data_IF_433211751689
#
_entry.id   IF_433211751689
#
_cell.length_a   1.000
_cell.length_b   1.000
_cell.length_c   1.000
_cell.angle_alpha   90.00
_cell.angle_beta   90.00
_cell.angle_gamma   90.00
#
_symmetry.space_group_name_H-M   'P 1'
#
loop_
_entity.id
_entity.type
_entity.pdbx_description
1 polymer ?
#
# COMPACT_ATOMS: atom_id res chain seq x y z
N UNK A 1 32.03 -41.29 7.41
CA UNK A 1 32.65 -40.53 6.56
C UNK A 1 31.27 -40.18 5.48
N UNK A 2 29.70 -39.37 5.89
CA UNK A 2 29.01 -38.85 5.21
C UNK A 2 28.45 -36.97 6.46
N UNK A 3 29.58 -36.66 7.36
CA UNK A 3 29.40 -35.65 8.00
C UNK A 3 30.37 -34.66 7.40
N UNK A 4 31.31 -34.88 7.32
CA UNK A 4 32.65 -33.94 6.78
C UNK A 4 31.83 -32.77 5.58
N UNK A 5 31.60 -33.70 4.53
CA UNK A 5 31.23 -32.94 3.42
C UNK A 5 29.94 -32.29 3.85
N UNK A 6 29.13 -31.96 4.31
CA UNK A 6 27.61 -31.53 4.56
C UNK A 6 28.83 -29.60 5.42
N UNK A 7 29.95 -29.96 6.19
CA UNK A 7 30.42 -28.65 6.81
C UNK A 7 31.26 -27.55 5.80
N UNK A 8 31.87 -28.38 4.92
CA UNK A 8 32.67 -27.75 3.94
C UNK A 8 31.40 -27.31 2.81
N UNK A 9 30.03 -27.96 2.67
CA UNK A 9 29.12 -26.97 1.59
C UNK A 9 28.72 -25.90 2.49
N UNK A 10 28.41 -26.03 3.93
CA UNK A 10 27.55 -24.89 4.72
C UNK A 10 29.08 -23.64 4.60
N UNK A 11 30.23 -23.99 4.52
CA UNK A 11 30.80 -23.20 4.66
C UNK A 11 31.29 -22.03 3.43
N UNK A 12 31.12 -22.93 2.19
CA UNK A 12 30.93 -22.87 1.26
C UNK A 12 30.37 -21.65 0.47
N UNK A 13 28.79 -21.87 1.25
CA UNK A 13 27.48 -21.11 1.11
C UNK A 13 27.63 -19.64 1.97
N UNK A 14 28.11 -19.64 2.63
CA UNK A 14 28.52 -18.49 3.87
C UNK A 14 29.58 -17.39 3.48
N UNK A 15 30.94 -17.82 2.64
CA UNK A 15 32.02 -17.17 2.29
C UNK A 15 31.49 -16.02 1.36
N UNK A 16 31.38 -14.57 1.77
CA UNK A 16 31.05 -13.23 1.67
C UNK A 16 32.28 -13.40 0.03
N UNK A 17 33.51 -13.41 0.58
CA UNK A 17 34.40 -13.70 -0.48
C UNK A 17 34.29 -14.55 -1.71
N UNK A 18 33.90 -15.53 -1.59
CA UNK A 18 33.70 -16.90 -2.64
C UNK A 18 32.55 -16.08 -3.77
N UNK A 19 31.59 -15.59 -2.60
CA UNK A 19 30.24 -14.78 -3.61
C UNK A 19 31.11 -13.46 -4.29
N UNK A 20 31.76 -13.02 -3.60
CA UNK A 20 32.25 -11.73 -4.73
C UNK A 20 33.21 -12.29 -5.37
N UNK A 21 33.96 -13.21 -5.70
CA UNK A 21 34.77 -13.94 -7.00
C UNK A 21 33.95 -14.45 -8.04
N UNK A 22 32.61 -14.84 -7.67
CA UNK A 22 31.80 -15.36 -8.85
C UNK A 22 30.96 -14.36 -9.61
N UNK A 23 30.50 -13.33 -8.35
CA UNK A 23 30.26 -11.81 -9.16
C UNK A 23 31.15 -10.83 -10.09
N UNK A 24 32.37 -11.58 -9.63
CA UNK A 24 33.59 -11.04 -10.63
C UNK A 24 33.96 -11.39 -11.77
N UNK A 25 33.60 -12.81 -11.95
CA UNK A 25 33.58 -13.65 -13.07
C UNK A 25 32.29 -13.88 -13.95
N UNK A 26 31.43 -13.32 -13.30
CA UNK A 26 29.90 -12.79 -14.15
C UNK A 26 29.93 -11.77 -14.96
N UNK A 27 30.73 -10.98 -14.04
CA UNK A 27 30.61 -9.03 -14.17
C UNK A 27 31.64 -9.34 -15.38
N UNK A 28 32.96 -10.43 -15.60
CA UNK A 28 33.86 -9.47 -16.47
C UNK A 28 33.50 -10.43 -17.89
N UNK A 29 32.25 -12.01 -17.68
CA UNK A 29 32.15 -12.73 -18.89
C UNK A 29 30.98 -11.87 -19.17
N UNK A 30 30.06 -11.27 -18.43
CA UNK A 30 28.76 -10.67 -19.27
C UNK A 30 29.22 -9.82 -19.77
N UNK A 31 29.89 -8.40 -19.02
CA UNK A 31 30.40 -7.37 -20.18
C UNK A 31 31.14 -7.40 -21.21
N UNK A 32 32.28 -8.86 -21.13
CA UNK A 32 32.85 -8.56 -22.49
C UNK A 32 33.89 -7.91 -23.03
N UNK A 33 33.84 -7.71 -24.33
CA UNK A 33 34.49 -6.45 -24.78
C UNK A 33 33.98 -5.39 -24.98
N UNK A 34 32.72 -5.05 -24.59
CA UNK A 34 32.21 -3.87 -24.74
C UNK A 34 31.67 -3.22 -23.60
N UNK A 35 32.47 -2.35 -23.08
CA UNK A 35 32.48 -1.53 -21.46
C UNK A 35 30.54 -1.30 -20.91
N UNK A 36 30.10 -0.58 -22.87
CA UNK A 36 28.61 0.11 -22.22
C UNK A 36 27.35 -1.12 -21.86
N UNK A 37 27.92 -2.23 -21.53
CA UNK A 37 26.87 -3.24 -20.78
C UNK A 37 27.03 -3.16 -19.33
N UNK A 38 27.88 -2.85 -18.75
CA UNK A 38 28.42 -2.24 -17.56
C UNK A 38 26.99 -1.95 -16.92
N UNK A 39 26.58 -0.76 -17.21
CA UNK A 39 24.51 -0.60 -16.58
C UNK A 39 23.59 -1.08 -16.89
N UNK A 40 24.32 -2.64 -17.39
CA UNK A 40 22.65 -3.30 -17.15
C UNK A 40 22.41 -4.18 -15.96
N UNK A 41 21.21 -4.16 -15.20
CA UNK A 41 20.83 -4.34 -13.85
C UNK A 41 21.87 -5.47 -13.46
N UNK A 42 21.76 -6.34 -14.36
CA UNK A 42 22.86 -8.19 -13.73
C UNK A 42 23.71 -7.20 -13.36
N UNK A 43 24.79 -6.60 -14.50
CA UNK A 43 26.14 -6.37 -14.01
C UNK A 43 26.10 -5.32 -12.87
N UNK A 44 25.28 -4.24 -13.15
CA UNK A 44 25.21 -3.49 -11.74
C UNK A 44 25.35 -4.43 -10.18
N UNK A 45 24.30 -5.13 -10.66
CA UNK A 45 24.09 -6.57 -8.92
C UNK A 45 25.17 -7.02 -9.01
N UNK A 46 26.43 -7.71 -9.85
CA UNK A 46 26.92 -8.45 -9.72
C UNK A 46 28.40 -7.47 -9.28
N UNK A 47 28.06 -5.89 -10.00
CA UNK A 47 29.18 -5.09 -9.02
C UNK A 47 29.00 -4.81 -7.91
N UNK A 48 27.88 -4.75 -7.35
CA UNK A 48 27.24 -4.60 -5.77
C UNK A 48 27.43 -5.87 -5.03
N UNK A 49 27.78 -6.76 -5.51
CA UNK A 49 28.36 -8.55 -4.96
C UNK A 49 30.10 -8.36 -5.03
N UNK A 50 30.43 -8.08 -5.57
CA UNK A 50 32.51 -7.63 -5.56
C UNK A 50 32.05 -6.77 -4.62
N UNK A 51 31.62 -5.83 -4.65
CA UNK A 51 31.86 -4.75 -3.33
C UNK A 51 31.35 -5.31 -2.03
N UNK A 52 30.65 -6.34 -1.61
CA UNK A 52 30.42 -6.38 -0.51
C UNK A 52 31.25 -7.69 -0.24
N UNK A 53 31.98 -8.71 -1.39
CA UNK A 53 33.13 -9.75 -1.35
C UNK A 53 34.43 -9.19 -0.97
N UNK A 54 34.80 -7.87 -1.56
CA UNK A 54 35.72 -7.89 -0.95
C UNK A 54 35.79 -6.26 -0.75
N UNK A 55 35.16 -5.65 -0.05
CA UNK A 55 35.29 -4.24 0.78
C UNK A 55 35.45 -4.68 2.05
N UNK A 56 35.31 -5.72 2.29
CA UNK A 56 36.23 -6.05 4.06
C UNK A 56 37.52 -6.63 4.13
N UNK A 57 38.07 -6.62 2.65
CA UNK A 57 40.03 -6.50 2.94
C UNK A 57 40.26 -5.32 2.56
N UNK A 58 39.71 -4.57 2.08
CA UNK A 58 40.66 -2.86 2.03
C UNK A 58 40.76 -2.23 3.28
N UNK A 59 40.12 -2.47 4.76
CA UNK A 59 40.68 -2.50 5.78
C UNK A 59 42.32 -3.16 6.19
N UNK A 60 41.97 -3.90 5.47
CA UNK A 60 43.32 -5.23 6.28
C UNK A 60 44.69 -4.83 5.31
N UNK A 61 44.18 -4.33 4.08
CA UNK A 61 45.46 -3.81 2.98
C UNK A 61 46.12 -2.60 3.26
N UNK A 62 45.16 -1.05 4.00
CA UNK A 62 45.33 -0.03 4.56
C UNK A 62 46.04 -0.40 5.79
N UNK A 63 45.50 -1.42 6.51
CA UNK A 63 45.95 -1.81 8.27
C UNK A 63 47.78 -1.94 7.96
N UNK A 64 47.60 -2.74 7.19
CA UNK A 64 49.28 -3.86 6.94
C UNK A 64 50.61 -2.97 6.16
N UNK A 65 50.03 -2.08 5.47
CA UNK A 65 50.75 -1.25 4.67
C UNK A 65 50.95 0.27 5.89
N UNK A 66 49.75 0.45 6.70
CA UNK A 66 50.42 1.91 7.75
C UNK A 66 50.93 1.25 8.68
N UNK A 67 51.07 -0.37 8.79
CA UNK A 67 51.74 -1.34 10.24
C UNK A 67 52.87 -0.86 9.97
N UNK A 68 53.84 -1.16 8.57
CA UNK A 68 54.85 -1.53 8.19
C UNK A 68 55.30 0.17 8.21
N UNK A 69 54.89 1.18 7.89
CA UNK A 69 55.00 2.50 8.17
C UNK A 69 55.37 3.14 9.32
N UNK A 70 54.31 2.44 10.30
CA UNK A 70 54.56 2.82 11.67
C UNK A 70 55.61 2.58 12.81
N UNK A 71 56.22 1.13 11.87
CA UNK A 71 57.36 0.91 12.60
C UNK A 71 58.65 1.81 13.17
N UNK A 72 58.74 2.88 12.22
CA UNK A 72 59.46 3.84 11.78
C UNK A 72 59.24 5.17 12.94
N UNK A 73 58.20 5.57 13.33
CA UNK A 73 57.46 6.68 13.67
C UNK A 73 56.84 6.64 15.21
N UNK A 74 57.84 6.60 15.97
CA UNK A 74 57.21 6.19 17.20
C UNK A 74 57.66 7.20 18.78
N UNK A 75 56.77 8.31 18.82
CA UNK A 75 56.87 9.04 20.15
C UNK A 75 55.63 9.58 20.33
N UNK A 76 54.77 10.67 19.36
CA UNK A 76 53.41 11.56 19.42
C UNK A 76 52.27 11.48 19.18
N UNK A 77 52.06 10.07 18.22
CA UNK A 77 50.83 10.19 17.60
C UNK A 77 49.79 9.05 18.17
N UNK A 78 50.61 8.43 19.56
CA UNK A 78 49.73 7.07 20.16
C UNK A 78 48.60 7.44 20.51
N UNK A 79 48.06 8.81 21.18
CA UNK A 79 47.08 9.70 21.61
C UNK A 79 46.10 9.69 20.22
N UNK A 80 46.41 10.42 19.54
CA UNK A 80 45.79 10.54 17.97
C UNK A 80 44.90 9.52 17.89
N UNK A 81 45.34 7.88 17.43
CA UNK A 81 45.22 6.64 16.62
C UNK A 81 44.43 6.35 17.49
N UNK A 82 44.38 6.05 18.54
CA UNK A 82 43.30 5.63 19.76
C UNK A 82 42.12 6.42 19.74
N UNK A 83 42.10 7.44 19.58
CA UNK A 83 40.87 8.77 18.93
C UNK A 83 40.03 8.47 17.80
N UNK A 84 41.32 8.13 16.33
CA UNK A 84 41.04 8.11 15.30
C UNK A 84 40.32 6.16 15.19
N UNK A 85 40.56 5.38 15.78
CA UNK A 85 39.85 4.32 15.98
C UNK A 85 38.67 3.77 16.64
N UNK A 86 38.49 5.09 17.82
CA UNK A 86 37.29 5.31 18.41
C UNK A 86 36.14 5.89 17.63
N UNK A 87 36.70 6.58 17.07
CA UNK A 87 35.56 7.73 15.91
C UNK A 87 35.24 7.11 14.32
N UNK A 88 35.70 5.68 14.12
CA UNK A 88 35.59 5.12 12.88
C UNK A 88 34.32 4.30 13.25
N UNK A 89 34.14 3.60 14.25
CA UNK A 89 32.87 2.70 14.73
C UNK A 89 31.98 3.69 15.02
N UNK A 90 31.84 4.87 15.24
CA UNK A 90 30.86 5.75 15.12
C UNK A 90 30.10 6.15 13.95
N UNK A 91 31.79 6.56 13.12
CA UNK A 91 31.16 6.66 11.92
C UNK A 91 30.58 5.93 10.83
N UNK A 92 30.81 4.50 10.97
CA UNK A 92 30.23 3.54 10.45
C UNK A 92 28.87 2.69 10.58
N UNK A 93 28.68 2.98 12.26
CA UNK A 93 27.16 3.16 13.21
C UNK A 93 26.49 3.89 12.45
N UNK A 94 26.59 5.43 12.20
CA UNK A 94 25.79 6.31 11.80
C UNK A 94 25.97 5.99 9.65
N UNK A 95 26.73 5.62 9.68
CA UNK A 95 26.72 4.95 7.45
C UNK A 95 26.15 4.04 7.50
N UNK A 96 25.45 2.66 8.52
CA UNK A 96 25.01 1.44 8.60
C UNK A 96 23.48 2.00 9.29
N UNK A 97 22.99 3.27 9.18
CA UNK A 97 22.00 3.64 9.16
C UNK A 97 21.45 4.50 7.64
N UNK A 98 22.01 3.05 6.92
CA UNK A 98 21.45 3.85 5.39
C UNK A 98 20.04 4.28 5.30
N UNK A 99 19.97 5.30 5.19
CA UNK A 99 18.61 6.25 4.75
C UNK A 99 18.21 4.85 3.50
N UNK A 100 17.20 4.14 3.79
CA UNK A 100 16.66 3.34 2.68
C UNK A 100 16.41 4.64 1.83
N UNK A 101 16.68 4.83 0.72
CA UNK A 101 16.56 5.06 -0.27
C UNK A 101 15.84 5.03 -1.19
N UNK A 102 14.74 5.33 -0.36
CA UNK A 102 13.42 5.40 -1.73
C UNK A 102 13.44 5.54 -3.31
N UNK A 103 13.27 5.58 -3.81
CA UNK A 103 13.49 5.70 -5.45
C UNK A 103 12.14 6.46 -5.55
N UNK A 104 11.81 7.32 -5.79
CA UNK A 104 11.22 8.55 -5.55
C UNK A 104 10.96 8.26 -7.38
N UNK A 105 9.39 8.09 -8.39
CA UNK A 105 9.59 8.05 -9.42
C UNK A 105 8.73 9.52 -9.83
N UNK A 106 9.21 10.36 -10.24
CA UNK A 106 8.77 11.73 -10.55
C UNK A 106 8.13 11.52 -12.23
N UNK A 107 6.70 11.13 -12.43
CA UNK A 107 6.23 11.34 -13.94
C UNK A 107 6.25 12.90 -14.57
N UNK A 108 6.33 12.35 -15.64
CA UNK A 108 6.14 13.73 -16.53
C UNK A 108 4.74 14.16 -16.88
N UNK A 109 3.58 14.17 -16.51
CA UNK A 109 2.25 14.57 -16.56
C UNK A 109 1.84 15.83 -16.76
N UNK A 110 0.92 15.84 -17.50
CA UNK A 110 -0.05 17.17 -18.78
C UNK A 110 -1.45 17.14 -18.86
N UNK A 111 -1.86 17.74 -18.18
CA UNK A 111 -3.35 17.75 -18.05
C UNK A 111 -3.86 17.39 -19.79
N UNK A 112 -4.86 16.57 -19.98
CA UNK A 112 -5.52 15.74 -21.41
C UNK A 112 -6.49 16.17 -21.47
N UNK A 113 -7.35 16.74 -22.22
CA UNK A 113 -9.23 16.74 -22.02
C UNK A 113 -9.47 15.67 -23.16
N UNK A 114 -9.81 14.86 -22.71
CA UNK A 114 -10.69 14.00 -23.23
C UNK A 114 -11.83 14.62 -24.35
N UNK A 115 -11.72 14.17 -25.95
CA UNK A 115 -12.51 13.78 -26.62
C UNK A 115 -13.80 13.12 -26.90
N UNK A 116 -14.02 12.10 -25.76
CA UNK A 116 -15.06 11.44 -25.71
C UNK A 116 -15.92 11.51 -24.83
N UNK A 117 -17.27 11.65 -25.11
CA UNK A 117 -18.21 11.64 -23.83
C UNK A 117 -18.47 11.29 -22.77
N UNK A 118 -18.44 11.24 -21.54
CA UNK A 118 -18.73 10.03 -20.67
C UNK A 118 -17.70 9.56 -19.72
N UNK A 119 -16.53 9.97 -19.83
CA UNK A 119 -15.30 10.10 -19.30
C UNK A 119 -15.34 10.36 -17.75
N UNK A 120 -14.57 9.48 -17.05
CA UNK A 120 -14.14 10.15 -15.22
C UNK A 120 -12.77 10.91 -15.37
N UNK A 121 -12.84 12.01 -14.43
CA UNK A 121 -11.63 12.91 -14.46
C UNK A 121 -10.56 12.33 -13.81
N UNK A 122 -9.44 12.21 -13.83
CA UNK A 122 -8.21 11.54 -13.43
C UNK A 122 -7.03 12.99 -12.59
N UNK A 123 -7.20 13.04 -11.42
CA UNK A 123 -6.79 14.02 -10.72
C UNK A 123 -5.10 13.33 -10.07
N UNK A 124 -4.07 13.80 -10.21
CA UNK A 124 -2.67 13.19 -10.27
C UNK A 124 -1.73 14.16 -9.27
N UNK A 125 -1.45 14.07 -8.01
CA UNK A 125 -0.34 14.59 -7.67
C UNK A 125 0.80 13.80 -7.95
N UNK A 126 2.15 14.39 -7.90
CA UNK A 126 2.83 13.39 -8.06
C UNK A 126 4.54 14.17 -7.41
N UNK A 127 4.80 13.70 -6.75
CA UNK A 127 5.85 13.63 -5.57
C UNK A 127 5.45 13.80 -4.44
N UNK A 128 6.41 12.81 -3.62
CA UNK A 128 5.98 13.10 -1.68
C UNK A 128 5.79 14.07 -0.93
N UNK A 129 6.28 15.01 -1.15
CA UNK A 129 6.01 16.39 -0.57
C UNK A 129 4.47 17.31 -0.72
N UNK A 130 3.74 16.85 -1.63
CA UNK A 130 2.53 17.71 -2.62
C UNK A 130 1.43 16.80 -2.08
N UNK A 131 1.81 15.12 -2.30
CA UNK A 131 0.91 14.07 -2.15
C UNK A 131 -0.25 13.76 -1.24
N UNK A 132 -0.39 14.99 -0.93
CA UNK A 132 -1.36 14.69 0.34
C UNK A 132 -3.03 14.75 0.09
N UNK A 133 -3.91 14.41 1.01
CA UNK A 133 -4.99 14.49 0.39
C UNK A 133 -6.12 15.93 0.86
N UNK A 134 -5.52 16.92 1.36
CA UNK A 134 -6.26 18.21 1.06
C UNK A 134 -5.24 18.81 -0.32
N UNK A 135 -4.34 18.55 -0.59
CA UNK A 135 -3.90 19.41 -2.01
C UNK A 135 -4.86 18.34 -3.04
N UNK A 136 -5.22 17.39 -3.20
CA UNK A 136 -5.99 16.50 -3.79
C UNK A 136 -7.39 17.06 -3.89
N UNK A 137 -7.94 17.56 -2.93
CA UNK A 137 -9.09 17.83 -2.70
C UNK A 137 -9.21 19.55 -3.36
N UNK A 138 -8.02 20.01 -3.11
CA UNK A 138 -8.12 21.53 -3.77
C UNK A 138 -7.95 21.55 -5.43
N UNK A 139 -7.19 20.56 -5.68
CA UNK A 139 -7.34 20.23 -7.38
C UNK A 139 -8.28 20.00 -7.78
N UNK A 140 -8.95 18.47 -7.19
CA UNK A 140 -10.24 18.63 -7.53
C UNK A 140 -11.03 20.03 -7.91
N UNK A 141 -11.23 20.55 -6.47
CA UNK A 141 -11.60 21.59 -6.12
C UNK A 141 -11.89 22.89 -7.68
N UNK A 142 -10.15 23.29 -8.30
CA UNK A 142 -10.17 24.15 -9.04
C UNK A 142 -10.61 23.52 -10.93
N UNK A 143 -10.98 21.96 -10.32
CA UNK A 143 -11.19 21.50 -11.93
C UNK A 143 -13.09 21.73 -11.79
N UNK A 144 -13.54 22.05 -10.78
CA UNK A 144 -15.46 21.65 -10.44
C UNK A 144 -15.49 20.83 -9.99
N UNK A 145 -14.87 19.90 -9.39
CA UNK A 145 -15.05 18.97 -8.78
C UNK A 145 -15.02 18.86 -7.11
N UNK A 146 -16.62 19.54 -6.38
CA UNK A 146 -16.26 20.11 -5.21
C UNK A 146 -16.49 18.66 -4.54
N UNK A 147 -15.41 18.63 -3.13
CA UNK A 147 -15.19 17.56 -2.09
C UNK A 147 -16.54 17.68 -1.33
N UNK A 148 -16.44 18.78 -0.39
CA UNK A 148 -17.25 19.26 0.45
C UNK A 148 -18.70 19.58 -0.39
N UNK A 149 -19.79 19.07 0.12
CA UNK A 149 -21.51 19.28 -0.05
C UNK A 149 -21.97 20.39 1.07
N UNK A 150 -21.70 21.76 0.63
CA UNK A 150 -22.23 22.87 1.53
C UNK A 150 -23.07 23.94 0.54
N UNK A 151 -23.48 24.26 1.28
CA UNK A 151 -24.48 26.06 1.08
C UNK A 151 -23.90 27.22 0.49
N UNK A 152 -22.21 27.21 1.13
CA UNK A 152 -21.70 27.62 0.64
C UNK A 152 -20.43 27.28 -0.65
N UNK A 153 -20.60 28.21 -1.55
CA UNK A 153 -19.40 27.99 -2.52
C UNK A 153 -18.15 28.01 -2.04
N UNK A 154 -17.36 27.42 -2.44
CA UNK A 154 -15.81 27.55 -2.62
C UNK A 154 -15.04 27.29 -3.42
N UNK A 155 -13.91 26.76 -3.37
CA UNK A 155 -12.93 26.38 -4.20
C UNK A 155 -13.17 24.70 -4.16
N UNK A 156 -13.37 23.96 -2.89
CA UNK A 156 -13.18 22.64 -2.41
C UNK A 156 -14.62 22.82 -1.92
N UNK A 157 -16.03 23.31 -1.88
CA UNK A 157 -17.19 22.97 -1.48
C UNK A 157 -18.08 23.62 -2.35
N UNK A 158 -19.58 22.91 -2.17
CA UNK A 158 -20.60 23.87 -2.88
C UNK A 158 -21.53 22.36 -3.05
N UNK A 159 -22.99 23.06 -3.36
CA UNK A 159 -24.36 22.08 -3.13
C UNK A 159 -23.93 20.69 -3.96
N UNK A 160 -23.49 20.49 -4.73
CA UNK A 160 -23.54 19.36 -5.55
C UNK A 160 -22.02 18.54 -5.03
N UNK A 161 -21.51 18.82 -3.95
CA UNK A 161 -20.23 18.20 -3.57
C UNK A 161 -20.14 16.94 -2.83
N UNK A 162 -19.47 15.82 -2.72
CA UNK A 162 -19.38 14.75 -2.92
C UNK A 162 -19.59 13.92 -1.26
N UNK A 163 -19.32 15.28 -0.13
CA UNK A 163 -19.48 14.27 0.99
C UNK A 163 -20.35 15.68 1.59
N UNK A 164 -21.36 14.78 2.63
CA UNK A 164 -22.34 16.29 3.27
C UNK A 164 -21.57 15.91 4.95
N UNK A 165 -22.11 16.78 5.48
CA UNK A 165 -21.44 17.08 7.19
C UNK A 165 -22.13 15.52 7.91
N UNK A 166 -23.44 15.64 7.15
CA UNK A 166 -23.80 13.88 7.63
C UNK A 166 -23.42 12.95 7.50
N UNK A 167 -23.12 12.41 6.32
CA UNK A 167 -22.83 11.49 5.74
C UNK A 167 -21.93 10.17 6.30
N UNK A 168 -22.42 9.18 6.31
CA UNK A 168 -21.92 7.85 6.73
C UNK A 168 -20.68 7.64 5.43
N UNK A 169 -19.21 7.91 5.95
CA UNK A 169 -18.24 7.49 4.85
C UNK A 169 -17.51 6.47 5.05
N UNK A 170 -17.83 5.30 4.15
CA UNK A 170 -17.47 4.10 4.01
C UNK A 170 -15.84 4.17 3.52
N UNK A 171 -14.26 4.13 3.99
CA UNK A 171 -13.27 3.95 3.65
C UNK A 171 -13.04 2.81 3.36
N UNK A 172 -12.62 1.95 2.07
CA UNK A 172 -12.70 0.87 1.75
C UNK A 172 -11.33 0.95 1.43
N UNK A 173 -10.43 0.27 2.09
CA UNK A 173 -8.86 0.25 2.42
C UNK A 173 -8.33 -1.16 2.06
N UNK A 174 -7.08 -1.36 1.59
CA UNK A 174 -6.59 -2.73 1.29
C UNK A 174 -6.01 -2.84 3.20
N UNK A 175 -6.86 -3.89 3.23
CA UNK A 175 -6.40 -4.88 4.81
C UNK A 175 -5.64 -6.16 4.70
N UNK A 176 -5.51 -7.16 3.68
CA UNK A 176 -5.36 -8.60 3.27
C UNK A 176 -4.15 -8.86 3.56
N UNK A 177 -3.07 -7.65 3.13
CA UNK A 177 -1.74 -7.58 3.76
C UNK A 177 -1.01 -6.66 4.35
N UNK A 178 0.15 -6.76 5.33
CA UNK A 178 0.61 -5.79 6.05
C UNK A 178 1.66 -5.13 5.34
N UNK A 179 2.55 -4.20 5.75
CA UNK A 179 3.64 -3.49 4.93
C UNK A 179 3.22 -2.86 3.73
N UNK A 180 3.97 -3.10 2.27
CA UNK A 180 3.27 -2.25 1.26
C UNK A 180 2.52 -2.89 0.35
N UNK A 181 1.64 -4.09 0.80
CA UNK A 181 0.56 -4.31 0.93
C UNK A 181 -0.85 -4.06 0.90
N UNK A 182 -0.92 -2.94 2.01
CA UNK A 182 -1.90 -2.37 2.43
C UNK A 182 -1.91 -1.18 2.02
N UNK A 183 -3.27 -0.53 2.19
CA UNK A 183 -3.26 1.16 2.07
C UNK A 183 -2.39 2.04 2.86
N UNK A 184 -2.11 2.91 2.51
CA UNK A 184 -1.11 3.55 3.21
C UNK A 184 -2.10 4.28 4.35
N UNK A 185 -1.61 4.20 5.79
CA UNK A 185 -2.16 4.58 6.72
C UNK A 185 -2.33 5.75 7.40
N UNK A 186 -1.18 6.52 6.64
CA UNK A 186 -1.09 8.14 6.65
C UNK A 186 -1.93 8.68 5.93
N UNK A 187 -2.12 8.36 4.83
CA UNK A 187 -2.88 8.91 3.85
C UNK A 187 -4.59 8.72 4.04
N UNK A 188 -4.95 7.43 5.13
CA UNK A 188 -6.19 7.35 5.23
C UNK A 188 -6.07 8.04 6.59
N UNK A 189 -5.41 8.52 7.70
CA UNK A 189 -5.45 9.59 8.44
C UNK A 189 -5.74 10.86 8.09
N UNK A 190 -5.15 11.34 6.68
CA UNK A 190 -5.19 12.70 5.99
C UNK A 190 -6.84 12.63 5.62
N UNK A 191 -6.95 11.54 4.89
CA UNK A 191 -8.27 11.60 4.53
C UNK A 191 -9.56 11.45 5.59
N UNK A 192 -9.28 10.72 6.74
CA UNK A 192 -10.52 11.27 7.73
C UNK A 192 -10.16 12.52 8.31
N UNK A 193 -8.93 13.15 8.55
CA UNK A 193 -8.70 14.73 9.26
C UNK A 193 -9.56 15.74 7.99
N UNK A 194 -9.81 15.71 6.73
CA UNK A 194 -10.39 16.11 5.73
C UNK A 194 -11.68 15.89 5.71
N UNK A 195 -11.77 14.78 6.38
CA UNK A 195 -13.73 14.48 6.08
C UNK A 195 -13.86 15.60 7.44
N UNK A 196 -13.21 15.08 8.70
CA UNK A 196 -13.57 15.87 9.78
C UNK A 196 -13.67 17.45 9.78
N UNK A 197 -12.85 17.94 9.08
CA UNK A 197 -12.04 19.80 8.94
C UNK A 197 -13.65 19.89 7.55
N UNK A 198 -14.77 19.18 7.41
CA UNK A 198 -16.09 19.82 6.85
C UNK A 198 -15.82 21.09 7.29
N UNK A 199 -15.94 21.60 6.25
CA UNK A 199 -16.02 23.45 6.69
C UNK A 199 -17.77 23.75 7.51
N UNK A 200 -18.67 22.90 6.90
CA UNK A 200 -19.93 22.97 8.13
C UNK A 200 -20.01 22.39 9.30
N UNK A 201 -18.54 21.74 9.68
CA UNK A 201 -18.70 20.75 10.95
C UNK A 201 -19.41 19.53 10.71
N UNK A 202 -18.10 18.56 10.27
CA UNK A 202 -18.69 17.21 10.27
C UNK A 202 -19.00 16.43 11.89
N UNK A 203 -20.71 16.21 11.25
CA UNK A 203 -21.01 15.15 12.44
C UNK A 203 -21.98 13.80 12.04
N UNK A 204 -20.57 13.11 10.83
CA UNK A 204 -21.62 11.97 10.32
C UNK A 204 -20.53 10.75 11.45
N UNK A 205 -20.38 9.98 10.34
CA UNK A 205 -19.70 8.61 11.13
C UNK A 205 -18.44 7.99 9.88
N UNK A 206 -17.55 7.95 10.18
CA UNK A 206 -16.44 7.33 8.93
C UNK A 206 -16.03 5.85 9.28
N UNK A 207 -16.29 4.78 8.61
CA UNK A 207 -15.82 3.88 8.89
C UNK A 207 -14.68 2.95 8.08
N UNK A 208 -13.63 2.10 8.01
CA UNK A 208 -12.81 1.58 7.06
C UNK A 208 -12.78 0.83 7.24
N UNK A 209 -13.31 0.15 6.49
CA UNK A 209 -13.71 -1.55 6.58
C UNK A 209 -12.84 -2.32 5.19
N UNK A 210 -12.98 -3.69 5.18
CA UNK A 210 -12.67 -4.19 4.04
C UNK A 210 -12.71 -5.76 3.72
N UNK A 211 -12.76 -6.49 2.58
CA UNK A 211 -12.62 -8.34 3.08
C UNK A 211 -10.92 -8.33 3.10
N UNK A 212 -10.45 -8.96 4.38
CA UNK A 212 -9.10 -9.94 3.70
C UNK A 212 -8.87 -10.37 3.25
N UNK A 213 -10.04 -11.17 2.49
CA UNK A 213 -9.83 -12.49 2.33
C UNK A 213 -9.62 -13.87 3.05
N UNK A 214 -10.02 -13.52 4.24
CA UNK A 214 -9.66 -14.53 5.17
C UNK A 214 -8.16 -14.27 6.29
N UNK A 215 -7.82 -13.29 5.64
CA UNK A 215 -6.39 -13.17 6.41
C UNK A 215 -5.79 -11.56 6.69
N UNK A 216 -6.86 -10.78 6.49
CA UNK A 216 -6.50 -9.50 7.01
C UNK A 216 -6.62 -9.09 8.19
N UNK A 217 -6.11 -7.72 8.54
CA UNK A 217 -6.67 -6.87 10.03
C UNK A 217 -6.50 -5.82 9.60
N UNK A 218 -7.62 -5.30 10.38
CA UNK A 218 -7.23 -3.72 10.28
C UNK A 218 -6.20 -2.97 11.98
N UNK A 219 -5.30 -4.22 12.20
CA UNK A 219 -4.89 -4.05 13.53
C UNK A 219 -3.57 -4.81 13.39
N UNK A 220 -2.71 -4.51 12.04
CA UNK A 220 -1.31 -4.70 11.22
C UNK A 220 -0.26 -4.17 12.09
N UNK A 221 0.43 -4.94 12.80
CA UNK A 221 1.70 -4.07 13.89
C UNK A 221 3.01 -4.06 13.15
N UNK A 222 2.82 -4.08 11.54
CA UNK A 222 3.31 -3.54 10.04
C UNK A 222 2.71 -3.00 9.22
N UNK A 223 2.78 -1.48 9.08
CA UNK A 223 1.68 -1.06 8.42
C UNK A 223 2.38 -0.56 7.10
N UNK A 224 1.66 -0.35 5.96
CA UNK A 224 2.00 0.78 4.84
C UNK A 224 2.31 2.30 4.89
N UNK A 225 3.39 2.61 5.71
CA UNK A 225 3.60 4.16 6.16
C UNK A 225 4.58 4.96 6.72
N UNK A 226 4.70 6.04 6.72
CA UNK A 226 5.94 6.02 7.60
C UNK A 226 6.38 5.80 9.08
N UNK A 227 5.38 5.98 10.08
CA UNK A 227 5.36 4.94 11.40
C UNK A 227 4.81 4.27 10.46
N UNK A 228 5.30 2.81 10.57
CA UNK A 228 4.82 1.30 10.23
C UNK A 228 4.26 0.66 11.30
N UNK A 229 4.48 1.67 12.54
CA UNK A 229 3.20 0.80 13.86
C UNK A 229 1.66 1.37 13.80
N UNK A 230 1.47 2.04 12.84
CA UNK A 230 0.07 2.81 12.83
C UNK A 230 -0.88 2.20 11.88
N UNK A 231 -1.57 1.06 12.57
CA UNK A 231 -2.46 0.69 11.88
C UNK A 231 -4.00 1.42 11.45
N UNK A 232 -4.46 0.77 10.59
CA UNK A 232 -6.13 1.67 10.21
C UNK A 232 -6.96 1.71 11.66
N UNK A 233 -6.87 0.79 12.73
CA UNK A 233 -7.40 0.39 13.93
C UNK A 233 -6.46 1.89 14.43
N UNK A 234 -5.36 1.71 15.08
CA UNK A 234 -4.74 2.96 15.52
C UNK A 234 -5.11 4.37 14.87
N UNK A 235 -4.86 4.46 13.70
CA UNK A 235 -5.90 5.95 13.19
C UNK A 235 -7.30 6.23 13.76
N UNK A 236 -8.30 4.84 13.36
CA UNK A 236 -9.70 5.33 13.61
C UNK A 236 -9.51 5.38 15.61
N UNK A 237 -8.64 5.01 16.01
CA UNK A 237 -8.35 5.15 17.61
C UNK A 237 -8.02 6.67 17.86
N UNK A 238 -7.77 7.27 17.28
CA UNK A 238 -6.94 8.76 17.44
C UNK A 238 -7.73 9.71 17.24
N UNK A 239 -9.22 9.47 16.77
CA UNK A 239 -9.79 10.50 16.69
C UNK A 239 -11.52 10.00 17.61
N UNK A 240 -11.60 8.58 17.72
CA UNK A 240 -12.30 8.09 18.43
C UNK A 240 -13.56 9.18 19.90
N UNK A 241 -12.84 9.31 20.10
CA UNK A 241 -12.59 10.03 21.54
C UNK A 241 -13.58 11.50 21.22
N UNK A 242 -13.63 12.07 20.04
CA UNK A 242 -14.09 13.37 20.01
C UNK A 242 -15.29 13.20 18.08
N UNK A 243 -14.90 11.95 17.67
CA UNK A 243 -15.87 11.53 15.79
C UNK A 243 -15.53 10.46 16.25
N UNK A 244 -17.40 9.75 15.49
CA UNK A 244 -17.23 8.47 15.16
C UNK A 244 -16.24 7.82 14.27
N UNK A 245 -15.59 7.63 14.62
CA UNK A 245 -14.85 6.64 13.92
C UNK A 245 -14.11 5.24 14.22
N UNK A 246 -14.90 4.30 13.23
CA UNK A 246 -14.71 2.91 13.71
C UNK A 246 -13.74 1.74 12.54
N UNK A 247 -13.45 1.25 12.69
CA UNK A 247 -13.21 0.09 11.52
C UNK A 247 -14.14 -1.40 12.14
N UNK A 248 -13.94 -1.63 10.55
CA UNK A 248 -14.76 -3.23 10.73
C UNK A 248 -14.01 -3.65 9.56
N UNK A 249 -14.00 -5.13 9.95
CA UNK A 249 -13.15 -6.22 9.20
C UNK A 249 -14.22 -7.09 8.26
N UNK A 250 -14.65 -6.90 7.84
CA UNK A 250 -15.79 -8.29 6.73
C UNK A 250 -15.19 -9.57 6.60
N UNK A 251 -13.81 -9.98 7.08
CA UNK A 251 -13.27 -11.40 7.42
C UNK A 251 -14.01 -12.35 8.47
N UNK A 252 -14.68 -11.43 9.07
CA UNK A 252 -15.40 -12.34 10.38
C UNK A 252 -16.91 -12.69 9.82
N UNK A 253 -17.47 -11.98 9.15
CA UNK A 253 -18.68 -12.19 8.36
C UNK A 253 -18.49 -12.85 6.79
N UNK A 254 -17.61 -12.84 6.31
CA UNK A 254 -17.43 -13.74 4.67
C UNK A 254 -18.40 -14.24 4.70
N UNK A 255 -17.89 -15.52 5.52
CA UNK A 255 -18.94 -17.16 5.21
C UNK A 255 -20.39 -16.78 5.71
N UNK A 256 -21.15 -15.64 6.28
CA UNK A 256 -22.36 -15.89 6.76
C UNK A 256 -23.02 -15.31 5.33
N UNK A 257 -23.92 -15.77 5.32
CA UNK A 257 -25.41 -16.06 4.14
C UNK A 257 -26.60 -15.46 5.02
N UNK A 258 -26.96 -14.18 4.82
CA UNK A 258 -28.11 -13.29 5.15
C UNK A 258 -29.49 -12.98 4.77
N UNK A 259 -30.22 -12.36 4.91
CA UNK A 259 -31.08 -11.73 4.29
C UNK A 259 -30.59 -9.73 4.11
N UNK A 260 -31.40 -9.17 4.19
CA UNK A 260 -31.35 -7.81 3.91
C UNK A 260 -31.73 -7.26 5.54
N UNK A 261 -31.80 -6.75 5.86
CA UNK A 261 -32.16 -5.45 7.15
C UNK A 261 -33.78 -5.21 6.74
N UNK A 262 -34.46 -4.96 5.45
CA UNK A 262 -35.87 -4.58 5.41
C UNK A 262 -36.44 -6.27 5.18
N UNK A 263 -35.66 -7.09 5.31
CA UNK A 263 -36.39 -8.83 5.27
C UNK A 263 -36.51 -9.34 6.90
N UNK A 264 -36.09 -8.64 7.98
CA UNK A 264 -36.05 -8.41 9.26
C UNK A 264 -34.86 -9.53 9.76
N UNK A 265 -33.85 -9.73 9.18
CA UNK A 265 -32.28 -10.31 9.12
C UNK A 265 -31.61 -8.91 9.87
N UNK A 266 -31.35 -8.97 11.40
CA UNK A 266 -30.48 -7.87 11.54
C UNK A 266 -29.10 -8.51 12.08
N UNK A 267 -28.56 -9.57 11.29
CA UNK A 267 -27.12 -10.13 11.53
C UNK A 267 -26.15 -9.85 10.54
N UNK A 268 -24.94 -9.60 11.04
CA UNK A 268 -23.79 -9.12 10.31
C UNK A 268 -24.01 -10.51 8.96
N UNK A 269 -23.21 -10.09 8.04
CA UNK A 269 -23.43 -11.34 6.98
C UNK A 269 -22.96 -10.28 5.11
N UNK A 270 -23.36 -11.49 4.69
CA UNK A 270 -23.59 -11.20 3.09
C UNK A 270 -24.52 -11.39 2.78
N UNK A 271 -25.04 -10.59 1.77
CA UNK A 271 -26.31 -11.05 1.11
C UNK A 271 -25.72 -11.56 -0.35
N UNK A 272 -25.94 -12.82 -1.37
CA UNK A 272 -25.78 -13.41 -2.06
C UNK A 272 -27.32 -13.15 -3.33
N UNK A 273 -26.70 -12.66 -4.28
CA UNK A 273 -27.65 -12.88 -5.31
C UNK A 273 -28.45 -14.49 -5.45
N UNK A 274 -29.02 -15.02 -5.81
CA UNK A 274 -29.81 -15.95 -6.30
C UNK A 274 -29.11 -16.66 -7.57
N UNK A 275 -29.10 -15.88 -8.45
CA UNK A 275 -28.67 -16.23 -9.81
C UNK A 275 -27.55 -15.53 -10.19
N UNK A 276 -26.64 -16.20 -10.92
CA UNK A 276 -25.54 -15.59 -11.02
C UNK A 276 -25.55 -14.22 -12.87
N UNK A 277 -25.50 -13.43 -12.98
CA UNK A 277 -25.52 -12.55 -14.17
C UNK A 277 -25.17 -13.55 -15.16
N UNK A 278 -25.84 -13.53 -16.20
CA UNK A 278 -25.98 -14.12 -17.36
C UNK A 278 -24.80 -14.05 -18.61
N UNK A 279 -24.16 -13.29 -18.69
CA UNK A 279 -23.33 -12.85 -19.42
C UNK A 279 -21.68 -12.94 -18.79
N UNK A 280 -21.62 -12.64 -17.42
CA UNK A 280 -20.27 -12.70 -16.74
C UNK A 280 -20.12 -13.69 -15.96
N UNK A 281 -21.57 -14.36 -15.81
CA UNK A 281 -21.38 -16.02 -14.68
C UNK A 281 -21.01 -15.41 -13.43
N UNK A 282 -20.43 -14.16 -12.51
CA UNK A 282 -20.57 -13.74 -11.57
C UNK A 282 -21.73 -13.98 -10.88
N UNK A 283 -21.68 -14.58 -8.99
CA UNK A 283 -22.68 -14.02 -8.15
C UNK A 283 -22.66 -12.73 -7.44
N UNK A 284 -22.91 -12.19 -7.87
CA UNK A 284 -22.96 -11.09 -6.92
C UNK A 284 -22.99 -10.96 -5.27
N UNK A 285 -22.40 -10.84 -5.11
CA UNK A 285 -22.49 -10.38 -3.19
C UNK A 285 -22.24 -9.32 -2.65
N UNK A 286 -22.62 -8.76 -1.27
CA UNK A 286 -22.17 -7.88 -0.69
C UNK A 286 -22.39 -7.93 0.91
N UNK A 287 -21.49 -6.73 1.64
CA UNK A 287 -21.81 -7.36 2.95
C UNK A 287 -22.73 -6.13 3.69
N UNK A 288 -23.59 -6.98 4.96
CA UNK A 288 -24.49 -5.89 5.48
C UNK A 288 -23.98 -5.72 7.05
N UNK A 289 -24.16 -4.66 7.54
CA UNK A 289 -23.29 -4.82 9.02
C UNK A 289 -23.40 -3.88 10.01
N UNK A 290 -23.22 -3.79 11.13
CA UNK A 290 -23.50 -2.74 11.97
C UNK A 290 -22.43 -1.90 13.03
N UNK A 291 -21.95 -0.66 12.85
CA UNK A 291 -21.12 -0.76 13.01
C UNK A 291 -20.98 -0.21 14.56
N UNK A 292 -19.54 -0.21 15.59
CA UNK A 292 -19.14 0.23 16.87
C UNK A 292 -20.31 1.20 17.42
N UNK A 293 -20.70 2.11 16.38
CA UNK A 293 -21.67 3.52 16.69
C UNK A 293 -23.04 2.78 16.71
N UNK A 294 -23.47 1.64 16.34
CA UNK A 294 -24.66 1.29 15.71
C UNK A 294 -25.34 1.58 14.77
N UNK A 295 -24.59 1.99 13.86
CA UNK A 295 -25.44 2.16 12.35
C UNK A 295 -25.58 1.07 11.56
N UNK A 296 -26.38 0.98 11.07
CA UNK A 296 -27.09 -0.26 10.18
C UNK A 296 -26.68 0.14 8.52
N UNK A 297 -25.52 -0.66 8.37
CA UNK A 297 -24.86 -0.31 6.84
C UNK A 297 -25.29 -1.58 5.84
N UNK A 298 -26.37 -0.97 4.68
CA UNK A 298 -25.97 -2.08 3.73
C UNK A 298 -25.45 -1.40 2.57
N UNK A 299 -24.56 -1.85 2.17
CA UNK A 299 -23.40 -1.91 1.33
C UNK A 299 -23.88 -1.42 -0.08
N UNK A 300 -25.07 -2.09 -0.57
CA UNK A 300 -26.15 -1.80 -1.73
C UNK A 300 -27.01 -0.65 -1.57
N UNK A 301 -27.41 -1.17 -0.28
CA UNK A 301 -28.89 -0.08 -0.01
C UNK A 301 -29.06 1.20 0.48
N UNK A 302 -27.60 0.85 1.23
CA UNK A 302 -27.46 2.42 2.48
C UNK A 302 -27.66 2.38 3.73
N UNK A 303 -27.51 3.24 4.11
CA UNK A 303 -28.39 3.24 6.25
C UNK A 303 -29.40 2.76 6.19
N UNK A 304 -29.70 1.96 7.39
CA UNK A 304 -31.25 1.39 7.11
C UNK A 304 -31.30 2.22 8.87
N UNK A 305 -32.67 2.49 8.91
CA UNK A 305 -33.31 3.55 10.17
C UNK A 305 -34.68 2.93 10.18
N UNK A 306 -34.88 1.36 10.30
CA UNK A 306 -35.96 0.61 10.52
C UNK A 306 -37.02 0.54 9.90
N UNK A 307 -36.91 1.36 8.74
CA UNK A 307 -38.57 1.70 8.01
C UNK A 307 -37.65 1.49 6.37
N UNK A 308 -36.77 1.91 6.07
CA UNK A 308 -35.94 2.08 4.87
C UNK A 308 -34.65 2.46 4.95
N UNK A 309 -33.86 2.95 3.84
CA UNK A 309 -32.69 2.65 3.44
C UNK A 309 -32.36 4.47 2.65
N UNK A 310 -31.53 5.22 4.09
CA UNK A 310 -31.47 6.68 3.41
C UNK A 310 -29.89 6.16 2.86
N UNK A 311 -30.15 7.10 1.92
CA UNK A 311 -28.95 7.15 0.41
C UNK A 311 -27.65 8.36 1.14
N UNK A 312 -27.36 8.13 1.91
CA UNK A 312 -26.05 9.23 2.77
C UNK A 312 -24.74 8.23 3.59
N UNK A 313 -24.61 7.32 2.59
CA UNK A 313 -23.87 6.12 2.70
C UNK A 313 -23.09 6.77 1.34
N UNK A 314 -21.72 6.85 1.50
CA UNK A 314 -20.49 7.34 0.40
C UNK A 314 -19.27 6.39 1.05
N UNK A 315 -19.37 5.68 -0.33
CA UNK A 315 -18.26 5.08 -0.41
C UNK A 315 -16.40 5.49 -0.72
N UNK A 316 -15.35 5.54 -0.09
CA UNK A 316 -14.21 6.04 -1.03
C UNK A 316 -13.35 4.94 -0.88
N UNK A 317 -13.59 4.49 -2.27
CA UNK A 317 -12.62 3.08 -2.43
C UNK A 317 -10.92 3.81 -2.60
N UNK A 318 -10.10 2.94 -1.75
CA UNK A 318 -9.10 3.46 -1.57
C UNK A 318 -7.47 2.56 -1.20
N UNK A 319 -8.07 1.58 -2.81
CA UNK A 319 -6.26 1.28 -2.86
C UNK A 319 -5.18 1.57 -2.82
N UNK A 320 -4.15 0.92 -2.71
CA UNK A 320 -2.53 1.07 -2.68
C UNK A 320 -2.64 0.29 -4.08
N UNK A 321 -1.89 0.92 -5.06
CA UNK A 321 -1.53 0.26 -6.15
C UNK A 321 0.05 -0.57 -5.94
N UNK A 322 -0.53 -1.45 -6.93
CA UNK A 322 0.69 -2.65 -6.71
C UNK A 322 0.60 -3.76 -7.82
N UNK A 323 1.94 -4.00 -7.85
CA UNK A 323 1.96 -4.92 -8.98
C UNK A 323 1.12 -6.62 -8.41
N UNK A 324 0.73 -7.46 -9.24
CA UNK A 324 0.28 -9.04 -8.91
C UNK A 324 0.15 -10.05 -9.78
N UNK A 325 0.70 -11.14 -9.80
CA UNK A 325 0.88 -12.09 -10.55
C UNK A 325 -0.02 -12.71 -11.73
N UNK A 326 -1.71 -12.59 -11.73
CA UNK A 326 -2.15 -12.96 -12.02
C UNK A 326 -2.90 -11.30 -13.25
N UNK A 327 -2.67 -10.18 -12.49
CA UNK A 327 -3.26 -8.91 -13.03
C UNK A 327 -2.52 -7.96 -13.81
N UNK A 328 -1.12 -8.71 -13.78
CA UNK A 328 0.02 -7.46 -13.96
C UNK A 328 0.20 -6.58 -12.60
N UNK A 329 -1.13 -5.50 -12.30
CA UNK A 329 -1.15 -4.24 -11.52
C UNK A 329 -2.46 -4.40 -11.03
N UNK A 330 -2.43 -4.22 -9.98
CA UNK A 330 -3.62 -4.14 -9.30
C UNK A 330 -4.27 -2.58 -9.00
N UNK A 331 -5.30 -2.37 -8.97
CA UNK A 331 -6.13 -0.58 -8.60
C UNK A 331 -7.39 -0.77 -8.31
N UNK A 332 -8.10 0.18 -8.39
CA UNK A 332 -9.57 0.36 -7.84
C UNK A 332 -10.77 -0.29 -8.26
N UNK A 333 -10.64 -1.00 -9.67
CA UNK A 333 -11.30 -1.77 -10.05
C UNK A 333 -11.52 -3.32 -9.30
N UNK A 334 -9.76 -3.77 -9.38
CA UNK A 334 -10.07 -5.39 -8.63
C UNK A 334 -9.57 -5.25 -7.11
N UNK A 335 -9.74 -4.14 -6.35
CA UNK A 335 -10.21 -3.40 -5.49
C UNK A 335 -11.77 -3.60 -4.96
N UNK A 336 -12.26 -3.01 -5.55
CA UNK A 336 -13.51 -2.98 -5.80
C UNK A 336 -14.28 -4.21 -5.64
N UNK A 337 -13.89 -5.36 -5.95
CA UNK A 337 -14.16 -6.95 -6.61
C UNK A 337 -13.94 -7.55 -5.02
N UNK A 338 -13.22 -6.75 -3.99
CA UNK A 338 -12.79 -7.56 -2.47
C UNK A 338 -14.40 -7.20 -1.65
N UNK A 339 -15.41 -6.43 -2.24
CA UNK A 339 -16.52 -6.57 -1.51
C UNK A 339 -17.24 -7.46 -1.36
N UNK A 340 -17.30 -8.09 -2.58
CA UNK A 340 -18.05 -9.65 -3.05
C UNK A 340 -17.36 -10.59 -1.79
N UNK A 341 -17.80 -11.72 -1.33
CA UNK A 341 -17.59 -12.57 -0.66
C UNK A 341 -17.14 -13.87 -1.88
N UNK A 342 -15.60 -14.37 -1.90
CA UNK A 342 -15.60 -15.00 -2.47
C UNK A 342 -16.29 -16.55 -1.91
N UNK A 343 -16.12 -16.79 -0.47
CA UNK A 343 -16.46 -18.09 -0.15
C UNK A 343 -17.63 -18.76 -0.64
N UNK A 344 -18.67 -17.34 -0.63
CA UNK A 344 -20.13 -17.58 -1.07
C UNK A 344 -20.65 -16.85 -2.69
N UNK A 345 -19.85 -16.55 -2.93
CA UNK A 345 -19.81 -16.05 -5.00
C UNK A 345 -18.65 -16.72 -5.62
N UNK A 346 -18.45 -15.87 -6.39
CA UNK A 346 -17.46 -16.59 -7.69
C UNK A 346 -16.32 -15.55 -8.22
N UNK A 347 -16.38 -14.26 -7.67
CA UNK A 347 -15.75 -13.25 -8.41
C UNK A 347 -14.31 -13.22 -8.61
N UNK A 348 -13.28 -14.10 -8.11
CA UNK A 348 -12.37 -14.63 -8.54
C UNK A 348 -12.33 -15.20 -9.94
N UNK A 349 -13.48 -16.42 -10.28
CA UNK A 349 -13.69 -17.08 -11.24
C UNK A 349 -14.36 -17.02 -12.48
N UNK A 350 -14.56 -15.19 -11.96
CA UNK A 350 -15.41 -14.78 -13.29
C UNK A 350 -14.63 -13.06 -13.60
N UNK A 351 -13.37 -12.97 -13.27
CA UNK A 351 -12.45 -11.74 -13.84
C UNK A 351 -12.28 -11.39 -15.10
N UNK A 352 -12.05 -12.63 -16.09
CA UNK A 352 -12.16 -12.46 -17.53
C UNK A 352 -13.07 -12.78 -18.84
N UNK A 353 -14.07 -12.86 -17.92
CA UNK A 353 -15.73 -12.70 -18.33
C UNK A 353 -16.13 -11.19 -18.16
N UNK A 354 -15.27 -10.38 -17.05
CA UNK A 354 -15.88 -8.76 -17.07
C UNK A 354 -16.62 -9.09 -15.73
N UNK A 355 -16.81 -9.96 -14.61
CA UNK A 355 -17.75 -9.76 -13.54
C UNK A 355 -17.44 -8.73 -12.91
N UNK A 356 -16.05 -8.45 -12.50
CA UNK A 356 -15.86 -6.91 -11.88
C UNK A 356 -16.55 -6.04 -12.41
N UNK A 357 -16.52 -5.80 -13.31
CA UNK A 357 -17.61 -4.53 -14.14
C UNK A 357 -19.09 -4.74 -13.46
N UNK A 358 -19.56 -6.08 -13.89
CA UNK A 358 -20.83 -6.40 -13.75
C UNK A 358 -21.44 -5.94 -12.35
N UNK A 359 -20.33 -6.58 -10.73
CA UNK A 359 -20.28 -6.00 -9.74
C UNK A 359 -20.09 -4.87 -9.06
N UNK A 360 -19.42 -3.87 -9.67
CA UNK A 360 -19.68 -2.55 -9.70
C UNK A 360 -21.08 -1.80 -9.77
N UNK A 361 -21.29 -2.37 -11.54
CA UNK A 361 -22.80 -1.80 -11.70
C UNK A 361 -24.19 -2.23 -10.74
N UNK A 362 -23.92 -3.40 -10.50
CA UNK A 362 -25.05 -4.44 -9.28
C UNK A 362 -25.13 -3.16 -8.27
N UNK A 363 -24.12 -2.67 -7.55
CA UNK A 363 -23.59 -2.12 -5.99
C UNK A 363 -23.54 -1.31 -6.11
N UNK A 364 -23.27 -0.20 -6.92
CA UNK A 364 -23.52 0.85 -6.92
C UNK A 364 -21.97 1.49 -7.55
N UNK A 365 -21.55 2.32 -8.08
CA UNK A 365 -20.29 2.96 -8.22
C UNK A 365 -19.64 3.57 -6.55
N UNK A 366 -18.21 3.54 -6.26
CA UNK A 366 -18.14 4.08 -5.13
C UNK A 366 -18.51 5.96 -5.27
N UNK A 367 -18.10 6.99 -4.61
CA UNK A 367 -18.79 7.93 -4.70
C UNK A 367 -17.01 8.85 -5.03
N UNK A 368 -16.14 8.33 -4.55
CA UNK A 368 -14.56 8.24 -4.95
C UNK A 368 -13.59 7.20 -4.74
N UNK A 369 -13.13 7.17 -6.16
CA UNK A 369 -11.78 6.20 -5.86
C UNK A 369 -10.77 6.62 -5.67
N UNK A 370 -9.72 6.96 -4.95
CA UNK A 370 -8.62 7.62 -4.58
C UNK A 370 -7.60 6.19 -4.62
N UNK A 371 -6.28 6.45 -5.25
CA UNK A 371 -5.65 5.56 -5.40
C UNK A 371 -3.85 5.78 -4.75
N UNK A 372 -3.93 5.22 -3.79
CA UNK A 372 -2.28 5.32 -2.97
C UNK A 372 -1.26 4.38 -3.74
N UNK A 373 -0.46 5.67 -4.28
CA UNK A 373 0.77 4.83 -4.84
C UNK A 373 1.93 5.97 -4.69
N UNK A 374 1.82 6.02 -2.87
CA UNK A 374 3.15 6.81 -2.61
C UNK A 374 3.94 5.49 -2.44
N UNK A 375 3.67 4.42 -1.66
CA UNK A 375 4.57 3.06 -1.27
C UNK A 375 4.18 2.50 -1.97
N UNK A 376 4.98 1.92 -2.81
CA UNK A 376 4.40 1.16 -3.37
C UNK A 376 5.07 -0.64 -3.54
N UNK A 377 4.61 -1.44 -3.99
CA UNK A 377 5.76 -2.94 -4.81
C UNK A 377 5.33 -2.74 -6.68
N UNK A 378 6.76 -2.15 -7.14
CA UNK A 378 6.65 -1.97 -7.78
C UNK A 378 7.21 -3.06 -8.78
N UNK A 379 7.99 -4.05 -7.58
CA UNK A 379 8.16 -5.53 -8.80
C UNK A 379 7.96 -5.82 -9.64
N UNK A 380 7.62 -6.09 -11.30
CA UNK A 380 7.41 -6.88 -12.46
C UNK A 380 6.64 -8.50 -11.92
N UNK A 381 5.85 -8.63 -12.48
CA UNK A 381 5.52 -9.87 -12.69
C UNK A 381 6.58 -10.86 -12.45
N UNK A 382 7.40 -11.03 -13.29
CA UNK A 382 9.08 -11.83 -13.61
C UNK A 382 9.82 -11.86 -12.52
N UNK A 383 8.84 -11.07 -11.00
CA UNK A 383 10.05 -10.87 -10.11
C UNK A 383 9.51 -12.04 -8.89
N UNK A 384 10.65 -12.51 -7.89
CA UNK A 384 9.94 -13.48 -7.20
C UNK A 384 9.75 -12.87 -6.01
N UNK A 385 9.22 -11.30 -5.90
CA UNK A 385 9.33 -10.03 -4.72
C UNK A 385 7.81 -9.51 -5.57
N UNK A 386 7.23 -10.03 -6.81
CA UNK A 386 6.19 -9.41 -6.98
C UNK A 386 4.81 -9.70 -6.18
N UNK A 387 3.93 -8.97 -6.14
CA UNK A 387 2.59 -9.13 -5.31
C UNK A 387 2.54 -8.44 -4.25
N UNK A 388 1.36 -8.43 -3.83
CA UNK A 388 0.87 -8.11 -2.40
C UNK A 388 1.59 -8.22 -0.95
N UNK A 389 2.09 -9.17 -1.29
CA UNK A 389 2.79 -10.02 0.00
C UNK A 389 4.07 -9.58 0.38
N UNK A 390 4.76 -8.66 -0.73
CA UNK A 390 6.00 -8.37 -0.17
C UNK A 390 6.59 -7.71 0.55
N UNK A 391 7.95 -8.06 1.01
CA UNK A 391 8.01 -7.37 2.55
C UNK A 391 9.19 -5.75 1.89
N UNK A 392 9.00 -5.02 3.11
CA UNK A 392 9.39 -3.52 2.77
C UNK A 392 10.89 -3.74 2.25
N UNK A 393 11.45 -4.40 2.80
CA UNK A 393 13.33 -4.62 2.12
C UNK A 393 13.24 -5.29 0.50
N UNK A 394 12.25 -5.96 -0.16
CA UNK A 394 12.21 -6.29 -1.29
C UNK A 394 11.00 -5.99 -2.01
N UNK A 395 10.12 -5.02 -1.40
CA UNK A 395 9.43 -3.92 -2.34
C UNK A 395 9.97 -2.91 -3.22
#
# INVERSE_FOLDING_TARGET
MKSSNKEHLHNFRNSTIIFGIISLFWLIFRTGTKPSRIVYPCQQSALKGITIGFGSLLPMFTATALWAYFQQVLSYWKAFFIVSILITPLGSGIYLQTTYSYTEVVLQLSSTETTIDFTSDIFVLNGMDVAHITNLIDLMGEHNLSFYQSSTIDTNQGIDGLVASSDVVLIKNNCQWSQRGGTNSDLIKELIEAIIDHPDGFTGEIVIADNGQGRGSMDWSSTNAEDKKLSAKDVANLFNDEYKVSTFLWDNIRSSEVLEYSEGDMNDGYILYPTADPETEIHTSYPKFETDFGTQISFKNGIWNGTGFEQNLKIINFPVLKSHSSFGVTGTLKHYMGVQSQPLANGHDNIDTGGMGTLMIDLGLPTLNIIDAIWVNANPESSLSEGPGTSYSEA
#
